data_IF_511286468936
#
_entry.id   IF_511286468936
#
_cell.length_a   1.000
_cell.length_b   1.000
_cell.length_c   1.000
_cell.angle_alpha   90.00
_cell.angle_beta   90.00
_cell.angle_gamma   90.00
#
_symmetry.space_group_name_H-M   'P 1'
#
loop_
_entity.id
_entity.type
_entity.pdbx_description
1 polymer ?
#
# COMPACT_ATOMS: atom_id res chain seq x y z
N UNK A 1 4.95 25.13 48.99
CA UNK A 1 6.13 24.97 49.57
C UNK A 1 6.66 25.80 50.75
N UNK A 2 6.71 25.06 51.78
CA UNK A 2 7.14 25.98 53.71
C UNK A 2 8.56 26.15 53.44
N UNK A 3 8.73 27.13 53.41
CA UNK A 3 10.41 27.67 53.46
C UNK A 3 10.50 28.94 54.78
N UNK A 4 11.40 27.77 55.61
CA UNK A 4 11.40 28.47 56.84
C UNK A 4 13.07 29.14 56.87
N UNK A 5 12.83 30.57 56.60
CA UNK A 5 14.35 31.30 56.29
C UNK A 5 15.10 30.94 58.12
N UNK A 6 16.17 30.73 58.45
CA UNK A 6 17.09 30.59 59.85
C UNK A 6 17.25 31.79 60.05
N UNK A 7 16.38 32.66 60.89
CA UNK A 7 17.29 33.32 61.84
C UNK A 7 17.09 33.38 63.03
N UNK A 8 18.22 33.15 64.04
CA UNK A 8 18.28 32.67 65.69
C UNK A 8 17.33 33.45 66.56
N UNK A 9 16.53 33.06 66.56
CA UNK A 9 15.10 33.85 67.50
C UNK A 9 14.26 32.69 67.91
N UNK A 10 14.41 31.50 69.00
CA UNK A 10 13.58 30.49 69.11
C UNK A 10 12.27 30.60 69.97
N UNK A 11 11.35 30.94 69.06
CA UNK A 11 9.78 30.74 69.01
C UNK A 11 8.88 30.59 68.64
N UNK A 12 8.53 29.36 67.88
CA UNK A 12 7.70 29.63 66.94
C UNK A 12 6.21 30.37 66.76
N UNK A 13 5.99 31.88 66.50
CA UNK A 13 4.93 32.47 67.03
C UNK A 13 3.67 32.30 66.31
N UNK A 14 3.51 31.48 65.21
CA UNK A 14 2.32 31.02 64.38
C UNK A 14 2.78 30.55 62.84
N UNK A 15 1.38 29.69 62.21
CA UNK A 15 2.07 29.81 60.92
C UNK A 15 1.27 30.63 60.06
N UNK A 16 1.92 30.94 58.46
CA UNK A 16 1.15 31.29 57.59
C UNK A 16 0.93 30.28 56.49
N UNK A 17 -0.53 30.37 56.60
CA UNK A 17 -1.21 29.32 55.44
C UNK A 17 -1.54 30.36 54.13
N UNK A 18 -0.98 29.80 52.99
CA UNK A 18 -1.41 30.60 51.78
C UNK A 18 -2.40 29.33 51.08
N UNK A 19 -3.07 29.84 50.72
CA UNK A 19 -4.15 29.22 49.58
C UNK A 19 -4.51 29.90 48.44
N UNK A 20 -4.13 28.89 47.21
CA UNK A 20 -4.29 29.59 45.74
C UNK A 20 -5.89 28.67 45.30
N UNK A 21 -7.17 29.34 45.02
CA UNK A 21 -7.97 28.65 44.29
C UNK A 21 -7.15 28.17 42.85
N UNK A 22 -6.84 26.92 42.58
CA UNK A 22 -6.70 26.61 41.42
C UNK A 22 -7.60 25.28 40.68
N UNK A 23 -8.91 25.54 41.24
CA UNK A 23 -10.38 24.81 40.62
C UNK A 23 -10.33 25.16 39.39
N UNK A 24 -10.61 26.20 39.07
CA UNK A 24 -10.62 26.59 37.69
C UNK A 24 -9.41 25.87 36.42
N UNK A 25 -8.29 26.09 37.23
CA UNK A 25 -7.19 26.04 36.38
C UNK A 25 -6.97 24.55 36.56
N UNK A 26 -7.39 23.72 37.41
CA UNK A 26 -7.17 22.01 37.39
C UNK A 26 -8.01 21.28 36.38
N UNK A 27 -9.31 22.30 36.48
CA UNK A 27 -10.38 21.75 35.21
C UNK A 27 -10.43 22.00 34.19
N UNK A 28 -9.36 22.56 33.99
CA UNK A 28 -9.40 23.33 32.01
C UNK A 28 -8.40 22.31 31.92
N UNK A 29 -7.68 22.20 32.78
CA UNK A 29 -6.31 20.92 32.73
C UNK A 29 -6.77 19.48 32.33
N UNK A 30 -7.71 19.43 33.12
CA UNK A 30 -8.23 18.01 32.92
C UNK A 30 -9.48 17.68 31.87
N UNK A 31 -10.02 18.62 31.74
CA UNK A 31 -10.83 18.62 30.42
C UNK A 31 -9.59 18.65 28.43
N UNK A 32 -8.64 19.43 29.06
CA UNK A 32 -7.69 19.40 27.63
C UNK A 32 -7.04 17.89 27.43
N UNK A 33 -6.76 17.81 29.01
CA UNK A 33 -6.11 16.15 28.97
C UNK A 33 -7.34 15.27 27.92
N UNK A 34 -8.06 14.95 28.43
CA UNK A 34 -9.32 14.01 28.29
C UNK A 34 -9.60 14.15 26.93
N UNK A 35 -9.52 15.90 26.66
CA UNK A 35 -9.85 16.09 24.83
C UNK A 35 -8.89 15.29 24.21
N UNK A 36 -7.46 15.87 24.34
CA UNK A 36 -6.08 15.23 23.93
C UNK A 36 -5.99 13.72 23.84
N UNK A 37 -6.72 13.05 24.61
CA UNK A 37 -6.61 11.58 24.75
C UNK A 37 -7.87 10.91 23.71
N UNK A 38 -8.97 11.48 24.10
CA UNK A 38 -10.00 10.87 22.83
C UNK A 38 -9.99 11.32 21.73
N UNK A 39 -8.95 12.53 20.87
CA UNK A 39 -8.08 13.01 19.38
C UNK A 39 -7.43 11.76 19.42
N UNK A 40 -6.78 11.56 20.30
CA UNK A 40 -5.78 10.23 20.39
C UNK A 40 -6.22 9.05 19.88
N UNK A 41 -6.82 8.20 20.56
CA UNK A 41 -7.86 7.18 20.53
C UNK A 41 -8.45 7.34 19.22
N UNK A 42 -8.79 8.24 18.68
CA UNK A 42 -10.10 8.34 17.76
C UNK A 42 -9.12 8.18 16.18
N UNK A 43 -7.72 9.25 16.70
CA UNK A 43 -6.31 8.53 15.51
C UNK A 43 -6.27 7.11 14.97
N UNK A 44 -5.82 6.85 16.41
CA UNK A 44 -5.59 5.50 16.61
C UNK A 44 -6.60 4.24 15.71
N UNK A 45 -8.00 4.84 16.03
CA UNK A 45 -9.07 4.03 15.56
C UNK A 45 -9.03 4.55 13.70
N UNK A 46 -9.11 5.66 13.31
CA UNK A 46 -8.88 5.89 12.01
C UNK A 46 -7.95 5.02 11.58
N UNK A 47 -6.48 4.89 12.04
CA UNK A 47 -5.17 4.19 11.32
C UNK A 47 -5.37 2.59 11.28
N UNK A 48 -5.94 2.33 12.21
CA UNK A 48 -6.37 0.64 12.49
C UNK A 48 -7.52 0.51 11.22
N UNK A 49 -8.68 1.20 11.31
CA UNK A 49 -10.01 1.11 10.11
C UNK A 49 -9.16 1.33 8.65
N UNK A 50 -8.16 2.38 8.36
CA UNK A 50 -7.60 2.50 7.23
C UNK A 50 -6.54 1.39 6.86
N UNK A 51 -6.11 0.80 7.92
CA UNK A 51 -4.93 -0.48 7.69
C UNK A 51 -6.02 -1.95 7.02
N UNK A 52 -6.67 -2.31 8.06
CA UNK A 52 -7.71 -2.75 8.11
C UNK A 52 -8.55 -3.09 6.53
N UNK A 53 -8.77 -1.84 6.24
CA UNK A 53 -9.33 -1.40 4.71
C UNK A 53 -8.23 -2.38 3.74
N UNK A 54 -7.21 -2.07 4.11
CA UNK A 54 -6.29 -2.15 2.58
C UNK A 54 -5.73 -3.74 2.66
N UNK A 55 -5.61 -3.88 4.12
CA UNK A 55 -5.41 -5.20 3.93
C UNK A 55 -6.51 -5.95 3.39
N UNK A 56 -7.64 -5.89 3.59
CA UNK A 56 -8.81 -6.45 2.90
C UNK A 56 -9.09 -5.97 1.32
N UNK A 57 -8.73 -5.11 0.61
CA UNK A 57 -8.72 -4.79 -0.30
C UNK A 57 -7.19 -5.42 -1.21
N UNK A 58 -6.53 -5.57 -0.64
CA UNK A 58 -4.95 -6.38 -0.76
C UNK A 58 -5.34 -8.19 -1.54
N UNK A 59 -5.60 -8.56 -0.40
CA UNK A 59 -6.15 -10.06 -0.09
C UNK A 59 -7.41 -10.33 -1.20
N UNK A 60 -8.43 -9.41 -1.32
CA UNK A 60 -9.71 -9.96 -2.48
C UNK A 60 -8.94 -9.35 -3.87
N UNK A 61 -8.03 -8.77 -4.06
CA UNK A 61 -7.46 -8.89 -4.84
C UNK A 61 -6.42 -9.35 -5.83
N UNK A 62 -5.56 -9.99 -4.84
CA UNK A 62 -4.88 -11.48 -5.13
C UNK A 62 -5.82 -12.80 -5.43
N UNK A 63 -6.68 -12.96 -4.57
CA UNK A 63 -7.43 -13.93 -4.46
C UNK A 63 -8.49 -14.03 -5.81
N UNK A 64 -8.96 -12.52 -6.33
CA UNK A 64 -9.53 -12.58 -7.29
C UNK A 64 -8.54 -12.37 -8.62
N UNK A 65 -7.51 -12.14 -8.79
CA UNK A 65 -6.62 -12.39 -9.35
C UNK A 65 -6.05 -13.62 -10.20
N UNK A 66 -5.91 -14.69 -9.20
CA UNK A 66 -5.50 -15.92 -9.45
C UNK A 66 -6.31 -16.81 -10.54
N UNK A 67 -7.78 -16.90 -10.04
CA UNK A 67 -8.77 -17.36 -11.09
C UNK A 67 -9.77 -16.56 -12.46
N UNK A 68 -9.14 -15.00 -12.24
CA UNK A 68 -9.34 -14.33 -13.44
C UNK A 68 -8.60 -14.92 -15.08
N UNK A 69 -7.12 -14.85 -14.39
CA UNK A 69 -6.21 -15.50 -15.09
C UNK A 69 -6.07 -16.33 -15.50
N UNK A 70 -6.78 -17.64 -14.97
CA UNK A 70 -6.77 -18.31 -15.08
C UNK A 70 -8.13 -18.54 -16.32
N UNK A 71 -9.10 -18.20 -16.54
CA UNK A 71 -10.27 -17.93 -17.19
C UNK A 71 -9.95 -17.05 -18.33
N UNK A 72 -8.64 -16.50 -18.20
CA UNK A 72 -8.22 -15.49 -19.56
C UNK A 72 -7.43 -16.52 -20.45
N UNK A 73 -6.34 -17.06 -19.48
CA UNK A 73 -5.19 -18.17 -20.55
C UNK A 73 -5.89 -19.46 -20.86
N UNK A 74 -7.25 -20.08 -20.55
CA UNK A 74 -8.20 -20.78 -20.77
C UNK A 74 -8.74 -20.50 -22.15
N UNK A 75 -9.08 -19.53 -22.04
CA UNK A 75 -10.06 -18.55 -23.06
C UNK A 75 -8.90 -18.20 -24.55
N UNK A 76 -7.72 -18.42 -23.90
CA UNK A 76 -6.62 -18.17 -25.45
C UNK A 76 -5.83 -19.18 -26.08
N UNK A 77 -5.94 -20.25 -24.70
CA UNK A 77 -5.81 -21.52 -25.17
C UNK A 77 -7.16 -22.20 -26.41
N UNK A 78 -8.61 -21.70 -26.19
CA UNK A 78 -9.45 -22.59 -26.36
C UNK A 78 -9.87 -21.28 -28.04
N UNK A 79 -9.36 -20.17 -28.03
CA UNK A 79 -9.30 -19.36 -29.37
C UNK A 79 -7.95 -19.83 -30.31
N UNK A 80 -7.18 -20.39 -29.98
CA UNK A 80 -5.92 -20.79 -30.40
C UNK A 80 -5.76 -22.07 -31.05
N UNK A 81 -6.71 -23.14 -30.66
CA UNK A 81 -7.09 -24.18 -30.86
C UNK A 81 -6.49 -25.02 -30.12
N UNK A 82 -5.79 -24.81 -28.80
CA UNK A 82 -4.76 -25.68 -28.76
C UNK A 82 -4.92 -26.59 -27.83
N UNK A 83 -6.49 -26.20 -27.03
CA UNK A 83 -7.04 -27.55 -26.28
C UNK A 83 -8.08 -28.18 -27.62
N UNK A 84 -8.98 -27.89 -28.05
CA UNK A 84 -9.83 -27.88 -28.98
C UNK A 84 -10.05 -27.06 -30.10
N UNK A 85 -10.26 -27.61 -31.38
CA UNK A 85 -10.52 -26.55 -32.61
C UNK A 85 -11.85 -25.98 -31.97
N UNK A 86 -11.77 -24.08 -32.21
CA UNK A 86 -13.09 -23.71 -32.17
C UNK A 86 -14.09 -23.78 -32.97
N UNK A 87 -15.20 -23.44 -33.35
CA UNK A 87 -16.50 -23.65 -34.16
C UNK A 87 -16.22 -21.99 -34.48
N UNK A 88 -16.26 -21.50 -36.21
CA UNK A 88 -15.92 -19.71 -36.29
C UNK A 88 -16.82 -19.22 -35.55
N UNK A 89 -18.45 -19.52 -34.96
CA UNK A 89 -19.12 -19.23 -33.91
C UNK A 89 -18.66 -19.04 -32.54
N UNK A 90 -17.63 -19.18 -32.45
CA UNK A 90 -17.25 -19.54 -30.75
C UNK A 90 -15.91 -18.44 -30.64
N UNK A 91 -15.46 -17.90 -31.87
CA UNK A 91 -14.40 -16.99 -31.39
C UNK A 91 -14.66 -15.49 -31.03
N UNK A 92 -15.49 -14.79 -31.21
CA UNK A 92 -16.51 -14.22 -30.93
C UNK A 92 -16.77 -13.69 -29.78
N UNK A 93 -16.81 -14.96 -28.88
CA UNK A 93 -17.81 -15.16 -27.72
C UNK A 93 -16.29 -15.52 -26.63
N UNK A 94 -15.26 -16.02 -27.08
CA UNK A 94 -14.08 -16.25 -26.31
C UNK A 94 -13.37 -15.17 -26.29
N UNK A 95 -12.90 -13.99 -27.17
CA UNK A 95 -12.77 -12.97 -27.36
C UNK A 95 -13.63 -12.04 -26.48
N UNK A 96 -14.71 -12.11 -26.05
CA UNK A 96 -15.27 -11.67 -25.48
C UNK A 96 -15.17 -11.33 -23.83
N UNK A 97 -14.78 -12.73 -23.29
CA UNK A 97 -14.50 -13.97 -22.34
C UNK A 97 -13.17 -12.98 -21.83
N UNK A 98 -12.19 -13.45 -22.56
CA UNK A 98 -10.77 -12.74 -22.30
C UNK A 98 -10.72 -11.31 -21.96
N UNK A 99 -11.60 -10.58 -22.93
CA UNK A 99 -11.59 -8.87 -23.21
C UNK A 99 -12.01 -8.76 -21.62
N UNK A 100 -13.21 -9.70 -21.24
CA UNK A 100 -13.75 -9.15 -19.78
C UNK A 100 -12.77 -9.30 -18.42
N UNK A 101 -12.54 -10.47 -18.58
CA UNK A 101 -11.21 -10.76 -17.80
C UNK A 101 -9.55 -9.93 -17.76
N UNK A 102 -9.37 -9.60 -18.61
CA UNK A 102 -8.07 -8.49 -18.52
C UNK A 102 -8.36 -7.09 -17.80
N UNK A 103 -9.81 -6.72 -18.22
CA UNK A 103 -10.54 -5.84 -17.70
C UNK A 103 -10.91 -5.78 -16.24
N UNK A 104 -11.27 -6.90 -15.77
CA UNK A 104 -10.96 -7.20 -14.49
C UNK A 104 -10.03 -7.23 -13.63
N UNK A 105 -8.97 -7.96 -14.34
CA UNK A 105 -7.52 -7.36 -13.66
C UNK A 105 -6.75 -5.97 -13.67
N UNK A 106 -7.23 -5.25 -14.61
CA UNK A 106 -6.93 -4.20 -14.48
C UNK A 106 -7.78 -3.31 -13.42
N UNK A 107 -9.24 -3.38 -13.18
CA UNK A 107 -10.08 -2.58 -11.88
C UNK A 107 -9.16 -3.25 -10.95
N UNK A 108 -8.82 -4.42 -10.43
CA UNK A 108 -8.46 -4.76 -9.32
C UNK A 108 -7.20 -4.24 -9.11
N UNK A 109 -6.59 -3.79 -9.58
CA UNK A 109 -5.26 -3.43 -9.77
C UNK A 109 -4.79 -1.40 -9.91
N UNK A 110 -6.06 -1.59 -10.15
CA UNK A 110 -6.51 0.07 -9.85
C UNK A 110 -7.55 0.57 -8.44
N UNK A 111 -7.79 -0.81 -7.61
CA UNK A 111 -8.15 -0.59 -6.64
C UNK A 111 -7.26 -0.75 -5.47
N UNK A 112 -6.13 -1.70 -5.84
CA UNK A 112 -5.23 -1.82 -5.33
C UNK A 112 -4.02 -0.14 -5.38
N UNK A 113 -4.23 0.33 -5.91
CA UNK A 113 -3.53 1.60 -6.30
C UNK A 113 -3.79 2.66 -5.27
N UNK A 114 -5.24 2.68 -5.38
CA UNK A 114 -6.32 3.50 -4.51
C UNK A 114 -6.15 3.06 -3.38
N UNK A 115 -6.07 1.61 -2.63
CA UNK A 115 -5.77 1.32 -1.25
C UNK A 115 -4.75 1.42 -0.87
N UNK A 116 -2.90 1.20 -1.25
CA UNK A 116 -2.29 2.09 -1.06
C UNK A 116 -1.86 3.22 -1.14
N UNK A 117 -2.23 4.42 -2.26
CA UNK A 117 -2.44 5.65 -1.91
C UNK A 117 -2.63 6.60 -0.74
N UNK A 118 -3.92 6.10 0.04
CA UNK A 118 -4.18 6.45 1.23
C UNK A 118 -3.51 6.04 2.60
N UNK A 119 -2.90 5.10 2.08
CA UNK A 119 -1.75 4.47 3.38
C UNK A 119 -0.46 5.35 3.38
N UNK A 120 -0.34 6.42 4.44
CA UNK A 120 0.78 6.64 4.79
C UNK A 120 1.87 5.30 5.43
N UNK A 121 1.13 3.92 5.40
CA UNK A 121 1.57 2.88 5.59
C UNK A 121 2.23 2.16 4.40
N UNK A 122 2.83 2.09 2.95
CA UNK A 122 3.14 1.51 1.98
C UNK A 122 4.69 1.13 2.98
N UNK A 123 4.92 0.09 3.61
CA UNK A 123 6.11 -0.42 4.17
C UNK A 123 6.94 -1.18 3.18
N UNK A 124 7.86 -0.04 2.72
CA UNK A 124 8.89 -0.46 1.49
C UNK A 124 9.75 -1.11 1.63
N UNK A 125 9.77 -2.46 1.43
CA UNK A 125 11.01 -3.57 2.09
C UNK A 125 12.66 -2.51 0.69
N UNK A 126 12.36 -2.07 1.37
CA UNK A 126 14.10 -0.98 0.56
C UNK A 126 15.45 -2.07 1.43
N UNK A 127 15.75 -2.77 0.08
CA UNK A 127 16.53 -3.50 -0.54
C UNK A 127 17.91 -2.92 -1.34
N UNK A 128 18.78 -3.48 -1.26
CA UNK A 128 20.14 -3.26 -2.62
C UNK A 128 19.51 -4.26 -3.49
N UNK A 129 18.70 -3.61 -4.55
CA UNK A 129 18.72 -4.13 -5.67
C UNK A 129 19.19 -3.49 -7.47
N UNK A 130 19.66 -4.22 -7.89
CA UNK A 130 20.24 -4.40 -9.31
C UNK A 130 18.67 -4.36 -10.04
N UNK A 131 19.07 -3.05 -11.10
CA UNK A 131 17.97 -2.73 -11.92
C UNK A 131 17.77 -3.68 -13.19
N UNK A 132 19.43 -3.91 -13.12
CA UNK A 132 19.22 -5.11 -15.07
C UNK A 132 18.26 -6.08 -14.29
N UNK A 133 18.46 -6.75 -13.37
CA UNK A 133 17.70 -7.86 -12.57
C UNK A 133 16.44 -7.67 -12.74
N UNK A 134 15.84 -6.70 -11.91
CA UNK A 134 14.38 -6.21 -11.96
C UNK A 134 13.77 -5.96 -13.28
N UNK A 135 14.61 -5.15 -14.46
CA UNK A 135 13.94 -5.19 -15.50
C UNK A 135 13.92 -6.19 -16.49
N UNK A 136 15.10 -7.38 -16.09
CA UNK A 136 15.11 -9.18 -16.52
C UNK A 136 13.56 -9.83 -16.40
N UNK A 137 13.21 -9.73 -14.92
CA UNK A 137 12.12 -9.72 -14.57
C UNK A 137 10.79 -9.47 -14.96
N UNK A 138 10.85 -8.37 -15.31
CA UNK A 138 9.71 -7.52 -16.00
C UNK A 138 9.47 -7.94 -17.39
N UNK A 139 10.53 -7.98 -18.03
CA UNK A 139 10.81 -8.43 -19.25
C UNK A 139 10.72 -10.00 -19.87
N UNK A 140 10.56 -10.69 -18.50
CA UNK A 140 10.37 -12.49 -19.15
C UNK A 140 8.82 -12.53 -18.50
N UNK A 141 8.19 -11.17 -18.06
CA UNK A 141 6.71 -11.57 -17.38
C UNK A 141 6.04 -10.75 -18.59
N UNK A 142 6.49 -9.47 -19.38
CA UNK A 142 5.44 -9.12 -20.33
C UNK A 142 5.64 -9.87 -21.63
N UNK A 143 6.72 -10.38 -21.70
CA UNK A 143 7.21 -11.43 -23.26
C UNK A 143 5.95 -12.16 -23.91
N UNK A 144 5.12 -12.48 -23.08
CA UNK A 144 4.24 -13.50 -23.92
C UNK A 144 2.90 -12.39 -24.43
N UNK A 145 2.79 -11.26 -23.44
CA UNK A 145 1.85 -10.19 -23.96
C UNK A 145 2.19 -9.39 -25.17
N UNK A 146 3.46 -9.48 -25.24
CA UNK A 146 4.20 -8.89 -26.24
C UNK A 146 4.00 -9.44 -27.68
N UNK A 147 4.42 -10.67 -27.50
CA UNK A 147 4.36 -11.68 -28.49
C UNK A 147 2.96 -12.19 -29.17
N UNK A 148 2.28 -12.14 -28.43
CA UNK A 148 0.31 -11.76 -28.75
C UNK A 148 -0.11 -10.27 -30.33
N UNK A 149 0.62 -9.06 -29.06
CA UNK A 149 0.44 -8.25 -30.07
C UNK A 149 1.66 -8.19 -31.44
N UNK A 150 2.34 -8.88 -31.44
CA UNK A 150 3.32 -8.58 -32.69
C UNK A 150 4.36 -7.34 -32.13
N UNK A 151 4.51 -7.27 -31.20
CA UNK A 151 5.23 -5.74 -30.81
C UNK A 151 6.45 -6.19 -30.11
N UNK A 152 7.40 -5.41 -30.71
CA UNK A 152 8.90 -5.52 -30.23
C UNK A 152 9.50 -4.32 -29.36
N UNK A 153 10.12 -4.80 -27.98
CA UNK A 153 10.71 -3.95 -27.32
C UNK A 153 11.98 -4.18 -27.31
N UNK A 154 12.97 -2.93 -27.28
CA UNK A 154 14.09 -2.83 -26.98
C UNK A 154 14.28 -2.50 -25.32
N UNK A 155 14.99 -3.58 -25.17
CA UNK A 155 16.01 -3.38 -23.46
C UNK A 155 17.39 -3.11 -23.22
N UNK A 156 17.62 -1.80 -23.21
CA UNK A 156 19.08 -1.41 -23.44
C UNK A 156 19.56 -1.25 -21.35
N UNK A 157 20.22 -2.59 -20.97
CA UNK A 157 21.05 -2.89 -19.86
C UNK A 157 22.05 -2.38 -20.08
N UNK A 158 22.94 -1.92 -18.54
CA UNK A 158 24.34 -1.17 -18.51
C UNK A 158 25.36 -2.41 -18.44
N UNK A 159 26.17 -2.55 -18.62
CA UNK A 159 27.46 -3.68 -18.80
C UNK A 159 27.66 -4.11 -17.13
N UNK A 160 27.23 -2.38 -16.48
CA UNK A 160 28.10 -3.13 -15.32
C UNK A 160 26.74 -3.07 -13.89
N UNK A 161 26.40 -3.87 -12.92
CA UNK A 161 25.24 -3.17 -11.99
C UNK A 161 24.93 -2.03 -11.61
N UNK A 162 23.94 -1.65 -11.99
CA UNK A 162 22.98 -0.22 -11.58
C UNK A 162 22.75 -1.20 -10.35
N UNK A 163 22.99 -0.60 -8.90
CA UNK A 163 22.27 -1.01 -7.60
C UNK A 163 21.86 -0.12 -7.04
N UNK A 164 19.93 -0.07 -6.84
CA UNK A 164 19.38 1.36 -6.32
C UNK A 164 19.06 0.39 -4.68
N UNK A 165 18.69 1.72 -4.22
CA UNK A 165 17.63 0.94 -2.80
C UNK A 165 16.41 1.09 -2.96
N UNK A 166 15.75 0.31 -3.29
CA UNK A 166 14.82 0.06 -3.35
C UNK A 166 13.71 -1.21 -3.39
N UNK A 167 12.32 -1.04 -3.25
CA UNK A 167 11.42 -2.38 -3.42
C UNK A 167 11.63 -3.34 -4.59
N UNK A 168 12.36 -4.64 -4.94
CA UNK A 168 11.86 -4.79 -5.73
C UNK A 168 10.68 -5.26 -6.59
N UNK A 169 9.98 -5.68 -5.76
CA UNK A 169 8.09 -5.83 -6.56
C UNK A 169 7.59 -4.36 -6.90
N UNK A 170 8.18 -3.37 -6.17
CA UNK A 170 7.56 -2.20 -6.68
C UNK A 170 8.40 -1.53 -7.99
N UNK A 171 9.24 -2.27 -8.08
CA UNK A 171 10.27 -1.57 -9.22
C UNK A 171 10.02 -2.34 -10.60
N UNK A 172 9.73 -3.88 -10.24
CA UNK A 172 9.18 -4.61 -11.29
C UNK A 172 7.58 -3.77 -11.50
N UNK A 173 7.17 -3.67 -10.97
CA UNK A 173 5.54 -3.43 -11.41
C UNK A 173 5.48 -2.03 -11.96
N UNK A 174 6.92 -1.06 -11.77
CA UNK A 174 6.51 -0.03 -12.26
C UNK A 174 6.95 -0.15 -13.69
N UNK A 175 8.16 -1.35 -14.15
CA UNK A 175 8.43 -1.32 -15.40
C UNK A 175 7.67 -2.18 -15.94
N UNK A 176 6.69 -2.96 -15.68
CA UNK A 176 5.60 -3.65 -16.24
C UNK A 176 4.22 -2.18 -16.68
N UNK A 177 4.56 -1.72 -15.71
CA UNK A 177 2.83 -0.49 -15.87
C UNK A 177 3.62 0.41 -17.63
N UNK A 178 4.94 0.73 -17.55
CA UNK A 178 5.22 1.56 -18.21
C UNK A 178 5.18 0.57 -19.79
N UNK A 179 5.68 -0.34 -19.70
CA UNK A 179 5.77 -1.03 -20.61
C UNK A 179 4.95 -1.48 -21.34
N UNK A 180 3.17 -1.88 -20.39
CA UNK A 180 1.83 -2.43 -21.13
C UNK A 180 0.94 -1.06 -21.37
N UNK A 181 1.48 0.80 -20.60
CA UNK A 181 0.77 1.36 -21.25
C UNK A 181 1.56 2.27 -22.02
N UNK A 182 1.16 2.85 -23.45
CA UNK A 182 2.08 3.24 -23.95
C UNK A 182 1.00 4.90 -24.00
#
# INVERSE_FOLDING_TARGET
TLSATEASVTTQVGFLCVGRDVTEQRQGQDMLVQALEKERTAVERLRALDEAKNEFVSTVSHELRTPVTSIVGYTEMLQDGTVVEPLEDQLPLFATIARNGQRLIVLCNDLLTLAGLDSESITWEAEEVDLGDALASAAAAVAPMLHERDLTVLWETAEEPVRVVGDPTQLERVVMNLVTTP
#
